data_IF_737677703951
#
_entry.id   IF_737677703951
#
_cell.length_a   1.000
_cell.length_b   1.000
_cell.length_c   1.000
_cell.angle_alpha   90.00
_cell.angle_beta   90.00
_cell.angle_gamma   90.00
#
_symmetry.space_group_name_H-M   'P 1'
#
loop_
_entity.id
_entity.type
_entity.pdbx_description
1 polymer ?
#
# COMPACT_ATOMS: atom_id res chain seq x y z
N UNK A 1 20.78 -26.27 -15.86
CA UNK A 1 21.85 -25.66 -15.68
C UNK A 1 21.75 -24.83 -14.65
N UNK A 2 21.02 -23.06 -15.24
CA UNK A 2 20.87 -22.15 -14.45
C UNK A 2 19.77 -22.20 -13.25
N UNK A 3 19.12 -23.55 -13.25
CA UNK A 3 18.27 -23.27 -12.04
C UNK A 3 18.76 -24.71 -10.73
N UNK A 4 20.07 -25.13 -11.28
CA UNK A 4 20.82 -25.52 -10.06
C UNK A 4 22.44 -24.85 -10.07
N UNK A 5 22.46 -24.10 -10.51
CA UNK A 5 23.29 -23.27 -10.32
C UNK A 5 22.97 -21.86 -9.19
N UNK A 6 21.46 -21.34 -9.50
CA UNK A 6 20.77 -20.17 -8.70
C UNK A 6 20.26 -21.17 -7.31
N UNK A 7 20.02 -22.74 -7.22
CA UNK A 7 19.77 -23.25 -6.06
C UNK A 7 21.08 -23.23 -5.67
N UNK A 8 21.98 -24.27 -5.82
CA UNK A 8 23.57 -23.71 -4.66
C UNK A 8 23.72 -22.52 -4.41
N UNK A 9 23.97 -21.27 -5.49
CA UNK A 9 23.77 -20.10 -4.99
C UNK A 9 23.10 -19.74 -3.40
N UNK A 10 21.58 -19.59 -3.70
CA UNK A 10 20.77 -19.82 -2.29
C UNK A 10 20.97 -20.35 -1.23
N UNK A 11 21.19 -21.61 -0.96
CA UNK A 11 21.90 -22.53 -0.32
C UNK A 11 23.52 -21.64 0.67
N UNK A 12 23.81 -21.54 -0.50
CA UNK A 12 25.36 -20.82 -0.13
C UNK A 12 25.08 -19.27 0.72
N UNK A 13 24.44 -18.81 0.37
CA UNK A 13 23.83 -17.02 0.82
C UNK A 13 22.56 -17.33 1.37
N UNK A 14 21.77 -17.88 2.79
CA UNK A 14 20.98 -17.95 3.03
C UNK A 14 20.58 -16.71 3.67
N UNK A 15 21.78 -16.58 4.48
CA UNK A 15 22.15 -15.21 5.40
C UNK A 15 21.72 -13.93 4.91
N UNK A 16 22.03 -13.85 3.38
CA UNK A 16 21.78 -12.91 2.99
C UNK A 16 20.51 -12.59 2.44
N UNK A 17 20.21 -14.00 2.23
CA UNK A 17 18.99 -13.93 1.52
C UNK A 17 17.86 -13.84 2.42
N UNK A 18 18.25 -14.16 3.43
CA UNK A 18 17.11 -13.92 4.87
C UNK A 18 16.82 -12.28 5.58
N UNK A 19 18.21 -11.90 5.25
CA UNK A 19 18.79 -10.43 5.43
C UNK A 19 17.58 -9.45 4.45
N UNK A 20 17.58 -10.04 3.08
CA UNK A 20 17.25 -8.93 2.55
C UNK A 20 15.82 -9.20 2.00
N UNK A 21 15.30 -10.53 2.72
CA UNK A 21 13.56 -11.21 3.18
C UNK A 21 13.52 -9.80 4.11
N UNK A 22 13.69 -10.07 5.31
CA UNK A 22 13.38 -9.42 6.56
C UNK A 22 13.21 -7.70 5.96
N UNK A 23 14.15 -7.55 5.08
CA UNK A 23 14.53 -5.93 5.04
C UNK A 23 13.22 -5.36 4.27
N UNK A 24 12.57 -6.11 2.56
CA UNK A 24 11.61 -6.23 2.37
C UNK A 24 10.32 -6.36 2.73
N UNK A 25 10.17 -7.07 3.98
CA UNK A 25 9.38 -7.32 4.49
C UNK A 25 8.81 -5.93 5.58
N UNK A 26 9.93 -5.42 6.37
CA UNK A 26 9.87 -4.76 7.27
C UNK A 26 9.31 -3.49 6.36
N UNK A 27 10.40 -2.75 5.10
CA UNK A 27 9.49 -1.83 4.29
C UNK A 27 8.57 -1.64 3.99
N UNK A 28 8.20 -2.63 3.51
CA UNK A 28 6.69 -2.88 3.19
C UNK A 28 5.46 -2.68 4.02
N UNK A 29 5.91 -3.51 5.28
CA UNK A 29 5.10 -3.75 6.13
C UNK A 29 4.53 -2.39 6.70
N UNK A 30 6.14 -1.55 6.88
CA UNK A 30 5.78 -0.28 7.58
C UNK A 30 5.25 1.15 6.72
N UNK A 31 4.99 0.78 5.10
CA UNK A 31 5.14 1.17 4.70
C UNK A 31 3.10 1.41 4.76
N UNK A 32 2.46 0.38 4.52
CA UNK A 32 1.10 -0.08 4.62
C UNK A 32 0.86 0.13 5.53
N UNK A 33 1.48 -0.18 7.20
CA UNK A 33 1.06 0.47 8.42
C UNK A 33 0.83 2.01 8.40
N UNK A 34 1.58 2.96 8.10
CA UNK A 34 1.37 4.15 7.80
C UNK A 34 0.51 4.95 7.12
N UNK A 35 0.33 4.27 5.71
CA UNK A 35 -0.81 4.07 4.98
C UNK A 35 -2.33 3.93 5.52
N UNK A 36 -1.93 2.95 5.95
CA UNK A 36 -3.36 2.14 6.64
C UNK A 36 -4.31 3.58 7.92
N UNK A 37 -3.10 3.83 8.71
CA UNK A 37 -3.34 4.48 9.36
C UNK A 37 -3.91 6.48 9.35
N UNK A 38 -3.39 6.53 7.98
CA UNK A 38 -3.73 7.82 7.65
C UNK A 38 -4.87 7.83 6.80
N UNK A 39 -4.82 6.68 5.57
CA UNK A 39 -6.15 6.65 4.48
C UNK A 39 -7.24 5.97 5.21
N UNK A 40 -7.34 4.94 6.18
CA UNK A 40 -8.55 4.26 6.60
C UNK A 40 -9.18 5.76 7.09
N UNK A 41 -8.76 6.04 8.20
CA UNK A 41 -9.61 7.44 8.33
C UNK A 41 -10.25 8.55 7.72
N UNK A 42 -9.00 8.94 6.28
CA UNK A 42 -9.13 9.77 5.55
C UNK A 42 -10.34 8.77 4.16
N UNK A 43 -10.52 8.17 4.33
CA UNK A 43 -11.50 7.50 3.38
C UNK A 43 -12.62 7.33 3.55
N UNK A 44 -12.90 7.34 5.59
CA UNK A 44 -14.38 6.98 6.04
C UNK A 44 -14.54 8.73 5.81
N UNK A 45 -13.58 9.99 6.57
CA UNK A 45 -13.97 11.14 6.11
C UNK A 45 -14.77 11.29 4.70
N UNK A 46 -13.97 10.80 3.84
CA UNK A 46 -14.13 11.37 1.75
C UNK A 46 -15.29 10.74 1.97
N UNK A 47 -16.26 9.53 2.41
CA UNK A 47 -17.46 9.06 2.34
C UNK A 47 -18.51 9.77 2.83
N UNK A 48 -18.07 10.72 3.42
CA UNK A 48 -19.11 11.76 4.28
C UNK A 48 -19.21 12.84 3.73
N UNK A 49 -17.96 12.90 3.67
CA UNK A 49 -17.80 14.80 3.09
C UNK A 49 -18.29 14.91 2.04
N UNK A 50 -18.85 16.54 1.50
CA UNK A 50 -19.33 16.48 0.79
C UNK A 50 -18.44 16.83 -0.86
N UNK A 51 -17.09 17.05 -0.57
CA UNK A 51 -16.34 17.18 -1.67
C UNK A 51 -15.18 15.73 -1.61
N UNK A 52 -15.84 14.72 -0.87
CA UNK A 52 -15.01 13.80 -0.96
C UNK A 52 -15.17 12.84 -2.39
N UNK A 53 -16.34 12.95 -3.41
CA UNK A 53 -16.23 12.65 -4.55
C UNK A 53 -15.13 13.20 -5.52
N UNK A 54 -15.19 14.10 -5.49
CA UNK A 54 -13.89 15.24 -6.09
C UNK A 54 -12.63 14.69 -5.75
N UNK A 55 -12.29 14.26 -4.50
CA UNK A 55 -10.73 14.37 -3.51
C UNK A 55 -10.75 12.46 -4.39
N UNK A 56 -11.53 11.84 -4.18
CA UNK A 56 -11.23 10.24 -4.38
C UNK A 56 -11.38 10.15 -5.76
N UNK A 57 -11.91 11.76 -7.16
CA UNK A 57 -11.48 11.42 -8.27
C UNK A 57 -10.01 12.12 -8.84
N UNK A 58 -9.59 12.81 -7.94
CA UNK A 58 -8.23 13.31 -7.90
C UNK A 58 -7.10 12.07 -7.61
N UNK A 59 -7.44 11.64 -6.84
CA UNK A 59 -6.65 10.50 -6.00
C UNK A 59 -6.82 9.10 -6.84
N UNK A 60 -7.26 9.33 -7.64
CA UNK A 60 -7.59 7.66 -8.58
C UNK A 60 -6.77 8.47 -10.26
N UNK A 61 -6.77 9.41 -10.17
CA UNK A 61 -6.28 10.41 -11.48
C UNK A 61 -4.71 9.99 -11.55
N UNK A 62 -4.08 10.24 -10.00
CA UNK A 62 -2.91 9.92 -9.62
C UNK A 62 -2.44 9.13 -9.69
N UNK A 63 -2.76 7.33 -9.89
CA UNK A 63 -2.44 6.45 -10.07
C UNK A 63 -1.98 5.96 -11.39
N UNK A 64 -2.27 7.06 -12.69
CA UNK A 64 -1.37 6.92 -13.36
C UNK A 64 0.32 7.46 -13.37
N UNK A 65 0.66 7.54 -12.47
CA UNK A 65 1.95 7.51 -12.11
C UNK A 65 2.66 6.59 -11.65
N UNK A 66 3.56 6.51 -12.72
CA UNK A 66 4.53 5.14 -12.44
C UNK A 66 4.96 5.14 -11.31
N UNK A 67 5.23 3.81 -10.98
CA UNK A 67 5.93 3.79 -9.53
C UNK A 67 7.24 3.93 -9.21
N UNK A 68 7.88 3.70 -10.26
CA UNK A 68 9.83 4.34 -10.38
C UNK A 68 9.63 5.57 -10.28
N UNK A 69 8.62 6.33 -11.06
CA UNK A 69 8.52 7.88 -10.79
C UNK A 69 8.48 8.58 -9.22
N UNK A 70 7.84 7.59 -9.25
CA UNK A 70 7.15 8.58 -7.72
C UNK A 70 8.48 8.10 -7.04
N UNK A 71 9.17 6.98 -6.80
CA UNK A 71 10.45 6.47 -6.17
C UNK A 71 11.69 7.60 -6.50
N UNK A 72 11.84 7.91 -7.72
CA UNK A 72 12.83 8.68 -8.53
C UNK A 72 12.49 9.93 -7.49
N UNK A 73 11.41 10.95 -7.91
CA UNK A 73 11.11 12.24 -7.29
C UNK A 73 11.28 12.04 -5.56
N UNK A 74 11.29 11.29 -4.83
CA UNK A 74 11.67 10.89 -3.23
C UNK A 74 13.31 11.41 -3.53
N UNK A 75 14.10 11.47 -4.20
CA UNK A 75 15.52 11.39 -4.25
C UNK A 75 15.93 12.53 -3.58
N UNK A 76 15.58 13.70 -4.67
CA UNK A 76 15.73 14.80 -4.05
C UNK A 76 14.94 15.74 -3.18
N UNK A 77 14.23 15.24 -2.17
CA UNK A 77 13.70 15.37 -1.50
C UNK A 77 14.00 14.89 0.06
N UNK A 78 14.21 13.42 -0.27
CA UNK A 78 14.38 13.02 1.57
C UNK A 78 16.09 12.41 0.44
N UNK A 79 16.75 12.27 -0.17
CA UNK A 79 17.95 11.83 -0.45
C UNK A 79 17.66 10.33 -0.72
N UNK A 80 18.70 9.68 -0.89
CA UNK A 80 19.02 7.99 -1.34
C UNK A 80 18.71 7.41 0.26
N UNK A 81 17.93 6.16 0.44
CA UNK A 81 18.03 5.29 1.72
C UNK A 81 16.63 5.16 1.82
N UNK A 82 16.46 3.78 3.05
CA UNK A 82 15.44 3.47 3.79
C UNK A 82 14.35 4.68 3.75
N UNK A 83 14.37 5.84 4.20
CA UNK A 83 13.08 6.36 4.53
C UNK A 83 12.80 7.19 3.17
N UNK A 84 13.63 7.26 2.17
CA UNK A 84 12.81 7.79 0.95
C UNK A 84 12.18 7.01 0.46
N UNK A 85 12.54 5.59 0.13
CA UNK A 85 11.57 4.32 0.22
C UNK A 85 10.35 3.94 0.70
N UNK A 86 10.24 4.48 2.16
CA UNK A 86 9.33 4.38 3.04
C UNK A 86 8.39 5.45 3.05
N UNK A 87 8.45 6.56 2.18
CA UNK A 87 7.77 7.66 2.31
C UNK A 87 6.92 7.47 0.94
N UNK A 88 8.12 7.33 -0.44
CA UNK A 88 7.19 6.85 -1.67
C UNK A 88 6.19 5.44 -1.72
N UNK A 89 6.44 4.41 -0.94
CA UNK A 89 5.88 3.35 -0.65
C UNK A 89 4.73 3.37 -0.38
N UNK A 90 4.56 4.16 1.00
CA UNK A 90 3.23 4.98 1.42
C UNK A 90 2.68 5.33 0.45
N UNK A 91 2.84 6.39 -0.52
CA UNK A 91 2.33 7.27 -0.96
C UNK A 91 2.17 6.65 -1.95
N UNK A 92 2.07 5.21 -2.80
CA UNK A 92 1.40 4.50 -3.73
C UNK A 92 0.55 3.39 -2.80
N UNK A 93 0.84 3.12 -1.95
CA UNK A 93 -0.22 2.34 -0.91
C UNK A 93 -1.47 3.07 -0.64
N UNK A 94 -1.47 4.79 -0.20
CA UNK A 94 -2.21 5.28 -0.11
C UNK A 94 -3.88 5.11 -0.94
N UNK A 95 -3.65 5.38 -2.52
CA UNK A 95 -4.76 5.16 -3.63
C UNK A 95 -5.37 4.25 -2.50
N UNK A 96 -5.19 3.05 -3.65
CA UNK A 96 -5.97 1.70 -3.29
C UNK A 96 -6.70 1.64 -2.10
N UNK A 97 -5.84 1.73 -0.54
CA UNK A 97 -6.61 2.21 1.00
C UNK A 97 -8.02 2.76 0.87
N UNK A 98 -7.27 4.33 0.24
CA UNK A 98 -8.47 5.59 0.36
C UNK A 98 -9.55 5.27 -0.31
N UNK A 99 -9.24 4.83 -1.66
CA UNK A 99 -10.61 4.60 -2.52
C UNK A 99 -11.43 3.24 -2.60
N UNK A 100 -10.82 2.63 -1.85
CA UNK A 100 -11.68 1.18 -1.42
C UNK A 100 -12.46 1.51 -0.10
N UNK A 101 -11.94 2.00 0.87
CA UNK A 101 -12.71 2.45 2.23
C UNK A 101 -13.71 3.66 1.71
N UNK A 102 -13.11 4.50 0.98
CA UNK A 102 -14.62 5.74 0.38
C UNK A 102 -15.62 4.85 -0.44
N UNK A 103 -15.27 3.62 -0.89
CA UNK A 103 -16.47 2.79 -1.71
C UNK A 103 -17.70 2.24 -0.95
N UNK A 104 -16.47 1.84 0.13
CA UNK A 104 -16.65 0.82 1.21
C UNK A 104 -18.09 1.19 1.49
N UNK A 105 -17.70 2.74 2.71
CA UNK A 105 -18.69 3.37 2.65
C UNK A 105 -19.55 3.65 2.54
N UNK A 106 -19.32 4.41 1.05
CA UNK A 106 -20.66 5.07 0.09
C UNK A 106 -21.14 4.03 -0.30
N UNK A 107 -20.58 2.44 -0.17
CA UNK A 107 -21.95 1.36 -1.03
C UNK A 107 -22.80 1.07 0.17
N UNK A 108 -22.80 1.09 1.30
CA UNK A 108 -23.65 1.28 2.75
C UNK A 108 -25.37 1.42 1.88
N UNK A 109 -25.99 0.39 1.91
CA UNK A 109 -27.27 0.81 1.42
C UNK A 109 -28.23 2.33 2.31
N UNK A 110 -28.87 3.38 1.98
CA UNK A 110 -29.62 4.10 2.80
C UNK A 110 -30.13 3.84 3.85
N UNK A 111 -30.87 3.32 2.83
CA UNK A 111 -32.27 2.25 3.59
C UNK A 111 -32.02 1.89 5.29
N UNK A 112 -30.59 1.04 5.45
CA UNK A 112 -29.81 0.03 6.06
C UNK A 112 -29.52 1.69 7.65
N UNK A 113 -29.34 2.55 7.01
CA UNK A 113 -28.86 3.77 7.82
C UNK A 113 -29.64 4.36 8.11
N UNK A 114 -30.88 4.61 7.41
CA UNK A 114 -32.21 5.12 7.86
C UNK A 114 -33.03 4.37 9.35
N UNK A 115 -33.23 2.37 8.65
CA UNK A 115 -33.60 1.93 9.70
C UNK A 115 -32.42 1.51 11.02
N UNK A 116 -31.35 2.09 11.23
CA UNK A 116 -30.67 2.10 11.85
C UNK A 116 -30.92 3.51 12.92
N UNK A 117 -31.13 4.33 12.59
CA UNK A 117 -31.44 5.62 12.97
C UNK A 117 -33.14 5.69 13.43
N UNK A 118 -34.10 4.90 13.19
CA UNK A 118 -35.63 4.91 13.26
C UNK A 118 -35.08 3.82 14.74
N UNK A 119 -34.64 3.21 14.59
CA UNK A 119 -34.13 2.14 16.09
C UNK A 119 -33.55 3.04 16.80
N UNK A 120 -33.34 4.54 17.05
CA UNK A 120 -32.41 5.26 17.71
C UNK A 120 -31.03 5.21 17.70
N UNK A 121 -30.08 4.75 16.90
CA UNK A 121 -29.17 4.46 16.80
C UNK A 121 -28.56 5.75 16.54
N UNK A 122 -27.22 6.15 17.52
CA UNK A 122 -26.55 7.31 17.77
C UNK A 122 -25.71 7.15 16.34
N UNK A 123 -25.16 8.52 15.40
CA UNK A 123 -23.77 8.15 14.18
C UNK A 123 -22.89 6.86 14.50
N UNK A 124 -22.48 7.92 15.96
CA UNK A 124 -21.63 6.72 16.13
C UNK A 124 -21.48 4.91 16.15
N UNK A 125 -22.78 4.61 16.46
CA UNK A 125 -23.59 3.13 16.82
C UNK A 125 -23.81 3.00 15.72
N UNK A 126 -24.28 3.72 14.59
CA UNK A 126 -24.29 3.50 13.34
C UNK A 126 -23.00 3.01 12.56
N UNK A 127 -21.87 4.35 12.89
CA UNK A 127 -20.66 3.81 12.24
C UNK A 127 -20.05 2.45 12.58
N UNK A 128 -20.21 2.40 14.19
CA UNK A 128 -19.31 1.19 13.97
C UNK A 128 -19.85 -0.55 13.74
N UNK A 129 -21.30 -0.60 14.19
CA UNK A 129 -22.19 -1.76 14.64
C UNK A 129 -23.34 -1.76 12.50
N UNK A 130 -22.30 -0.77 12.33
CA UNK A 130 -23.61 -1.38 11.25
C UNK A 130 -22.65 -1.14 9.61
N UNK A 131 -22.29 0.09 9.26
CA UNK A 131 -21.25 0.68 8.32
C UNK A 131 -20.22 0.33 8.38
N UNK A 132 -19.36 0.05 9.56
CA UNK A 132 -17.85 -0.92 9.80
C UNK A 132 -17.77 -2.21 9.04
N UNK A 133 -19.09 -2.78 9.82
CA UNK A 133 -19.02 -4.32 9.62
C UNK A 133 -19.44 -4.83 7.78
N UNK A 134 -19.83 -4.08 7.41
CA UNK A 134 -20.73 -4.00 6.16
C UNK A 134 -19.44 -3.16 5.68
N UNK A 135 -18.66 -2.50 5.19
CA UNK A 135 -17.71 -1.67 4.40
C UNK A 135 -16.34 -2.72 4.74
N UNK A 136 -16.23 -3.67 5.43
CA UNK A 136 -14.98 -3.99 5.65
C UNK A 136 -14.44 -4.93 5.08
N UNK A 137 -14.96 -5.89 4.04
CA UNK A 137 -15.08 -7.08 2.95
C UNK A 137 -13.98 -5.94 1.77
N UNK A 138 -14.98 -4.89 1.42
CA UNK A 138 -14.47 -4.20 0.84
C UNK A 138 -12.99 -3.41 0.83
N UNK A 139 -13.01 -2.95 2.10
CA UNK A 139 -11.49 -2.43 3.04
C UNK A 139 -10.64 -3.24 2.81
N UNK A 140 -11.09 -4.65 3.05
CA UNK A 140 -9.66 -5.82 2.74
C UNK A 140 -9.27 -6.04 1.28
N UNK A 141 -10.56 -5.85 0.44
CA UNK A 141 -9.72 -6.08 -1.23
C UNK A 141 -9.14 -4.49 -1.06
N UNK A 142 -9.15 -3.06 -0.78
CA UNK A 142 -7.98 -2.46 -0.89
C UNK A 142 -7.08 -2.52 -0.68
N UNK A 143 -6.84 -2.95 1.41
CA UNK A 143 -5.43 -3.25 1.66
C UNK A 143 -4.94 -4.56 0.59
N UNK A 144 -5.70 -5.35 0.40
CA UNK A 144 -4.91 -6.69 -0.51
C UNK A 144 -4.52 -5.92 -1.64
N UNK A 145 -5.19 -5.13 -2.72
CA UNK A 145 -4.61 -4.39 -3.46
C UNK A 145 -3.34 -3.60 -3.26
N UNK A 146 -3.20 -2.94 -2.07
CA UNK A 146 -1.84 -2.09 -2.12
C UNK A 146 -1.17 -2.82 -1.30
N UNK A 147 -1.10 -4.36 -0.83
CA UNK A 147 -0.11 -4.99 -0.17
C UNK A 147 0.49 -5.46 -1.52
N UNK A 148 -0.26 -6.14 -2.82
CA UNK A 148 0.44 -6.12 -4.06
C UNK A 148 1.00 -5.41 -4.48
N UNK A 149 0.26 -3.82 -4.84
CA UNK A 149 1.26 -2.75 -5.15
C UNK A 149 3.00 -2.44 -4.16
N UNK A 150 2.48 -2.75 -3.07
CA UNK A 150 3.99 -2.14 -2.66
C UNK A 150 4.59 -3.30 -2.46
N UNK A 151 4.43 -4.62 -2.29
CA UNK A 151 5.65 -5.42 -2.06
C UNK A 151 6.21 -5.44 -3.61
N UNK A 152 5.17 -5.34 -4.78
CA UNK A 152 6.38 -5.35 -6.02
C UNK A 152 6.98 -3.89 -6.12
N UNK A 153 6.36 -2.81 -5.92
CA UNK A 153 7.76 -1.63 -6.14
C UNK A 153 8.12 -1.89 -4.88
N UNK A 154 8.19 -2.74 -3.70
CA UNK A 154 9.48 -2.40 -2.84
C UNK A 154 10.51 -3.26 -3.57
N UNK A 155 10.36 -3.68 -4.55
CA UNK A 155 11.58 -4.53 -5.81
C UNK A 155 12.71 -3.24 -6.20
N UNK A 156 11.52 -2.44 -7.29
CA UNK A 156 11.93 -1.28 -7.29
C UNK A 156 13.32 -0.38 -6.29
N UNK A 157 12.68 0.19 -5.01
CA UNK A 157 13.24 1.01 -4.06
C UNK A 157 14.58 0.38 -3.69
N UNK A 158 15.23 -0.52 -4.64
CA UNK A 158 16.08 -0.97 -4.66
C UNK A 158 17.70 0.07 -5.45
N UNK A 159 16.79 0.42 -6.50
CA UNK A 159 17.29 2.06 -7.52
C UNK A 159 17.26 3.57 -6.14
N UNK A 160 16.78 3.06 -5.30
CA UNK A 160 17.06 4.55 -4.75
C UNK A 160 17.66 4.09 -3.37
N UNK A 161 18.27 3.05 -3.09
CA UNK A 161 18.73 2.65 -1.67
C UNK A 161 17.60 1.89 -0.68
N UNK A 162 16.60 1.64 -0.88
CA UNK A 162 15.58 1.09 0.13
C UNK A 162 15.74 -0.25 0.34
N UNK A 163 16.94 -0.87 -0.15
CA UNK A 163 17.23 -2.73 -0.10
C UNK A 163 16.39 -3.49 -0.01
N UNK A 164 16.25 -4.20 0.56
CA UNK A 164 15.93 -5.56 0.52
C UNK A 164 15.95 -6.64 -0.49
N UNK A 165 14.79 -7.42 -0.82
CA UNK A 165 14.49 -8.23 -2.06
C UNK A 165 15.57 -7.60 -3.70
N UNK A 166 15.03 -6.74 -4.04
CA UNK A 166 15.49 -6.26 -5.08
C UNK A 166 16.84 -5.82 -5.35
N UNK A 167 17.34 -5.73 -4.36
CA UNK A 167 18.87 -5.55 -4.21
C UNK A 167 19.59 -7.08 -4.59
N UNK A 168 19.47 -7.94 -4.47
CA UNK A 168 20.04 -9.28 -5.20
C UNK A 168 18.88 -9.76 -6.22
N UNK A 169 17.82 -8.87 -6.69
CA UNK A 169 17.37 -9.54 -8.41
C UNK A 169 18.41 -8.32 -8.88
N UNK A 170 18.85 -6.71 -8.42
CA UNK A 170 19.50 -5.78 -9.75
C UNK A 170 20.85 -6.62 -9.40
N UNK A 171 21.52 -6.54 -8.35
CA UNK A 171 22.73 -7.62 -8.69
C UNK A 171 22.75 -8.91 -9.72
N UNK A 172 21.93 -9.21 -9.67
CA UNK A 172 21.65 -10.58 -10.51
C UNK A 172 22.23 -9.86 -11.97
N UNK A 173 20.73 -9.21 -11.99
CA UNK A 173 20.62 -8.88 -13.22
C UNK A 173 21.83 -8.03 -13.83
N UNK A 174 22.64 -7.34 -13.44
CA UNK A 174 23.91 -6.45 -13.47
C UNK A 174 25.35 -7.25 -13.93
N UNK A 175 25.29 -8.79 -12.73
CA UNK A 175 25.95 -9.35 -13.08
C UNK A 175 26.02 -10.60 -14.03
N UNK A 176 24.97 -10.73 -14.76
CA UNK A 176 24.59 -12.07 -15.88
C UNK A 176 24.93 -10.96 -17.25
N UNK A 177 24.45 -9.71 -16.99
CA UNK A 177 25.27 -8.81 -18.57
C UNK A 177 26.25 -8.80 -18.43
N UNK A 178 27.89 -9.08 -17.82
CA UNK A 178 28.75 -9.24 -18.10
C UNK A 178 29.49 -10.65 -18.47
#
# INVERSE_FOLDING_TARGET
MIVQQTWSYALAHLPDLALATRQHIALSASALGIALLACVPLGIWTAHAPAGRSIVAVVTGLRVVPSLAVLAFMLPITGVGYASALVALTLLACPPILINTDVAFRGVEPAVIEAANGMGMRGAQVLRRIEYPLALPVMIAGLRTSTIEVIASATLAAFIGGGGLGTLILDGLANNDM
#
